data_IF_775417050175
#
_entry.id   IF_775417050175
#
_cell.length_a   1.000
_cell.length_b   1.000
_cell.length_c   1.000
_cell.angle_alpha   90.00
_cell.angle_beta   90.00
_cell.angle_gamma   90.00
#
_symmetry.space_group_name_H-M   'P 1'
#
loop_
_entity.id
_entity.type
_entity.pdbx_description
1 polymer ?
#
# COMPACT_ATOMS: atom_id res chain seq x y z
N UNK A 1 12.01 2.53 -55.68
CA UNK A 1 12.84 2.76 -54.87
C UNK A 1 13.37 4.35 -54.23
N UNK A 2 12.52 4.84 -53.20
CA UNK A 2 12.76 5.25 -52.13
C UNK A 2 12.74 4.67 -51.06
N UNK A 3 13.92 4.99 -50.55
CA UNK A 3 14.42 3.93 -49.15
C UNK A 3 13.92 5.01 -47.80
N UNK A 4 13.65 4.49 -46.40
CA UNK A 4 13.14 5.64 -45.22
C UNK A 4 11.77 5.34 -45.56
N UNK A 5 11.02 4.50 -45.24
CA UNK A 5 10.16 4.68 -44.48
C UNK A 5 10.76 4.44 -43.05
N UNK A 6 10.02 6.23 -42.24
CA UNK A 6 10.42 6.23 -40.80
C UNK A 6 9.55 5.17 -39.96
N UNK A 7 10.87 4.58 -39.17
CA UNK A 7 10.28 3.74 -38.01
C UNK A 7 9.08 4.45 -37.28
N UNK A 8 7.76 3.99 -37.02
CA UNK A 8 6.75 3.92 -36.13
C UNK A 8 7.30 4.84 -34.63
N UNK A 9 6.38 5.99 -34.96
CA UNK A 9 6.56 7.30 -34.10
C UNK A 9 6.31 6.25 -32.87
N UNK A 10 7.63 6.15 -31.85
CA UNK A 10 7.35 6.00 -30.36
C UNK A 10 6.42 7.04 -29.87
N UNK A 11 4.88 6.57 -29.93
CA UNK A 11 4.45 7.57 -29.42
C UNK A 11 4.53 6.84 -27.57
N UNK A 12 5.10 7.64 -27.17
CA UNK A 12 4.81 7.53 -25.13
C UNK A 12 3.51 7.57 -24.66
N UNK A 13 3.31 6.65 -23.91
CA UNK A 13 1.97 5.86 -23.77
C UNK A 13 1.60 7.64 -22.56
N UNK A 14 0.60 8.32 -23.12
CA UNK A 14 0.05 9.42 -22.86
C UNK A 14 -0.85 8.79 -21.52
N UNK A 15 -0.15 9.37 -20.52
CA UNK A 15 -0.89 9.13 -18.81
C UNK A 15 -2.20 9.74 -18.85
N UNK A 16 -3.55 8.84 -18.46
CA UNK A 16 -4.49 9.75 -18.37
C UNK A 16 -4.51 9.77 -17.30
N UNK A 17 -5.80 10.64 -16.77
CA UNK A 17 -6.02 10.98 -15.07
C UNK A 17 -6.83 9.48 -14.64
N UNK A 18 -6.28 8.99 -13.79
CA UNK A 18 -6.91 7.98 -13.14
C UNK A 18 -7.83 8.54 -11.99
N UNK A 19 -7.73 9.74 -11.42
CA UNK A 19 -8.80 10.13 -10.89
C UNK A 19 -10.68 10.16 -11.60
N UNK A 20 -11.07 9.33 -10.84
CA UNK A 20 -12.62 9.76 -10.66
C UNK A 20 -13.19 11.54 -10.81
N UNK A 21 -13.92 11.42 -12.38
CA UNK A 21 -14.52 12.61 -12.30
C UNK A 21 -15.47 13.07 -11.19
N UNK A 22 -15.37 14.20 -10.65
CA UNK A 22 -16.31 15.17 -9.79
C UNK A 22 -16.23 14.07 -8.86
N UNK A 23 -15.22 13.17 -8.27
CA UNK A 23 -15.37 12.69 -6.92
C UNK A 23 -14.37 12.98 -5.99
N UNK A 24 -14.86 13.60 -4.38
CA UNK A 24 -14.50 14.07 -3.54
C UNK A 24 -13.31 13.45 -3.13
N UNK A 25 -11.96 13.70 -3.13
CA UNK A 25 -11.25 12.78 -2.46
C UNK A 25 -10.82 13.15 -1.17
N UNK A 26 -11.31 14.18 -0.69
CA UNK A 26 -11.22 14.75 0.70
C UNK A 26 -12.26 14.35 1.78
N UNK A 27 -13.07 13.42 0.96
CA UNK A 27 -14.02 12.73 1.90
C UNK A 27 -13.65 11.29 2.65
N UNK A 28 -14.25 10.80 3.97
CA UNK A 28 -14.16 9.37 4.42
C UNK A 28 -14.43 8.75 3.24
N UNK A 29 -12.75 7.40 2.96
CA UNK A 29 -12.82 6.48 2.30
C UNK A 29 -11.77 5.47 2.10
N UNK A 30 -11.83 4.14 1.87
CA UNK A 30 -10.79 2.69 1.37
C UNK A 30 -9.97 2.94 0.58
N UNK A 31 -8.97 2.44 0.77
CA UNK A 31 -7.80 2.67 -0.42
C UNK A 31 -6.83 1.68 -0.26
N UNK A 32 -7.04 0.53 -1.91
CA UNK A 32 -6.19 -0.15 -1.63
C UNK A 32 -4.75 0.41 -2.10
N UNK A 33 -3.77 -0.05 -1.50
CA UNK A 33 -2.06 0.71 -1.35
C UNK A 33 -1.21 -0.33 -2.47
N UNK A 34 -0.53 -0.27 -3.25
CA UNK A 34 0.73 -1.49 -3.25
C UNK A 34 1.98 -0.77 -3.04
N UNK A 35 2.70 -1.49 -2.01
CA UNK A 35 4.44 -0.58 -1.81
C UNK A 35 4.82 -1.65 -2.73
N UNK A 36 6.04 -1.31 -4.06
CA UNK A 36 6.57 -2.02 -4.49
C UNK A 36 8.20 -1.85 -4.23
N UNK A 37 9.46 -2.94 -3.86
CA UNK A 37 10.50 -3.02 -3.94
C UNK A 37 10.84 -2.20 -5.63
N UNK A 38 12.49 -1.36 -5.72
CA UNK A 38 12.76 -1.21 -6.69
C UNK A 38 12.99 -2.61 -7.65
N UNK A 39 12.26 -2.29 -8.97
CA UNK A 39 12.53 -3.51 -9.70
C UNK A 39 12.16 -4.59 -9.31
N UNK A 40 11.04 -4.75 -8.59
CA UNK A 40 11.02 -5.72 -7.85
C UNK A 40 11.63 -7.03 -6.91
N UNK A 41 12.55 -6.03 -6.61
CA UNK A 41 13.71 -7.27 -5.85
C UNK A 41 13.22 -7.79 -4.90
N UNK A 42 13.23 -9.17 -3.95
CA UNK A 42 12.51 -10.03 -3.15
C UNK A 42 13.33 -9.48 -1.95
N UNK A 43 13.50 -8.19 -1.29
CA UNK A 43 14.14 -7.23 -0.55
C UNK A 43 13.70 -7.93 0.99
N UNK A 44 12.13 -8.07 1.30
CA UNK A 44 11.51 -8.65 2.41
C UNK A 44 11.27 -9.97 2.72
N UNK A 45 11.97 -10.66 2.06
CA UNK A 45 12.81 -12.20 2.88
C UNK A 45 11.70 -13.11 1.83
N UNK A 46 11.75 -13.91 2.11
CA UNK A 46 11.32 -15.49 1.17
C UNK A 46 9.84 -15.90 1.49
N UNK A 47 9.44 -16.81 0.50
CA UNK A 47 8.32 -17.59 0.70
C UNK A 47 8.61 -19.39 0.84
N UNK A 48 8.48 -19.71 2.14
CA UNK A 48 9.14 -21.14 2.27
C UNK A 48 7.72 -21.95 3.18
N UNK A 49 7.32 -23.39 2.15
CA UNK A 49 6.34 -23.99 1.86
C UNK A 49 5.00 -23.61 2.46
N UNK A 50 5.03 -22.12 1.08
CA UNK A 50 4.06 -21.60 1.08
C UNK A 50 3.89 -20.45 2.10
N UNK A 51 4.68 -20.41 2.88
CA UNK A 51 4.20 -19.18 4.21
C UNK A 51 5.28 -18.06 4.12
N UNK A 52 4.87 -16.56 3.83
CA UNK A 52 6.18 -15.64 3.96
C UNK A 52 7.10 -15.66 5.24
N UNK A 53 8.17 -15.75 4.96
CA UNK A 53 9.21 -15.45 6.39
C UNK A 53 9.77 -14.12 5.83
N UNK A 54 9.67 -13.53 6.73
CA UNK A 54 9.93 -11.56 6.61
C UNK A 54 11.42 -12.34 7.04
N UNK A 55 12.63 -11.12 6.08
CA UNK A 55 13.82 -11.09 6.90
C UNK A 55 13.88 -9.46 7.68
N UNK A 56 15.04 -9.07 8.40
CA UNK A 56 14.96 -7.77 9.13
C UNK A 56 14.21 -6.81 8.28
N UNK A 57 14.68 -6.51 7.38
CA UNK A 57 13.85 -5.48 6.06
C UNK A 57 12.14 -5.67 5.90
N UNK A 58 11.87 -6.77 5.92
CA UNK A 58 10.38 -7.15 5.84
C UNK A 58 9.68 -6.42 7.41
N UNK A 59 10.85 -7.39 8.37
CA UNK A 59 9.59 -6.78 9.76
C UNK A 59 10.19 -5.25 9.96
N UNK A 60 10.95 -4.68 9.26
CA UNK A 60 10.94 -3.61 9.19
C UNK A 60 9.60 -2.68 8.56
N UNK A 61 9.55 -3.09 7.26
CA UNK A 61 8.35 -2.46 6.43
C UNK A 61 6.99 -2.50 7.74
N UNK A 62 7.19 -4.10 8.06
CA UNK A 62 5.64 -4.09 9.03
C UNK A 62 5.51 -3.44 10.24
N UNK A 63 6.47 -2.97 10.45
CA UNK A 63 6.78 -2.11 11.96
C UNK A 63 6.26 -0.35 11.30
N UNK A 64 6.65 0.03 10.35
CA UNK A 64 6.90 0.91 9.45
C UNK A 64 5.69 0.95 9.20
N UNK A 65 4.58 0.13 8.27
CA UNK A 65 2.87 0.11 7.96
C UNK A 65 2.38 0.09 9.24
N UNK A 66 2.51 -0.81 10.32
CA UNK A 66 1.71 -0.42 11.73
C UNK A 66 2.24 0.80 12.61
N UNK A 67 2.81 1.72 12.05
CA UNK A 67 3.26 2.88 12.77
C UNK A 67 2.62 3.93 12.12
N UNK A 68 2.10 3.70 11.07
CA UNK A 68 1.13 4.92 10.12
C UNK A 68 0.00 5.62 10.85
N UNK A 69 -0.82 5.29 11.56
CA UNK A 69 -1.47 5.44 12.45
C UNK A 69 -1.46 6.24 13.38
N UNK A 70 -0.14 6.07 13.72
CA UNK A 70 0.54 6.67 15.02
C UNK A 70 1.12 8.16 14.42
N UNK A 71 1.56 8.20 13.43
CA UNK A 71 1.99 8.95 12.69
C UNK A 71 0.80 10.00 11.93
N UNK A 72 -0.03 9.37 11.59
CA UNK A 72 -1.43 9.97 10.77
C UNK A 72 -2.93 9.66 11.52
N UNK A 73 -2.95 10.59 12.30
CA UNK A 73 -4.16 10.27 12.90
C UNK A 73 -5.75 10.22 12.15
N UNK A 74 -5.43 10.56 10.91
CA UNK A 74 -6.75 10.34 10.47
C UNK A 74 -6.69 9.10 9.40
N UNK A 75 -5.82 8.39 9.60
CA UNK A 75 -5.55 6.96 9.27
C UNK A 75 -5.84 5.53 9.94
N UNK A 76 -6.84 5.25 9.60
CA UNK A 76 -6.81 3.91 9.95
C UNK A 76 -6.12 2.33 8.97
N UNK A 77 -5.60 1.89 9.46
CA UNK A 77 -5.16 0.24 8.52
C UNK A 77 -6.49 -0.72 8.67
N UNK A 78 -6.23 -1.45 7.76
CA UNK A 78 -7.01 -2.87 7.62
C UNK A 78 -6.28 -3.46 7.29
N UNK A 79 -6.75 -5.06 6.50
CA UNK A 79 -5.73 -5.81 6.09
C UNK A 79 -4.60 -5.56 5.13
N UNK A 80 -3.57 -6.18 5.32
CA UNK A 80 -2.28 -6.02 4.88
C UNK A 80 -1.86 -7.49 4.41
N UNK A 81 -0.83 -7.69 3.35
CA UNK A 81 0.25 -9.07 3.11
C UNK A 81 1.26 -8.16 3.16
N UNK A 82 2.04 -8.28 3.12
CA UNK A 82 3.73 -8.68 3.11
C UNK A 82 4.34 -10.00 2.28
N UNK A 83 4.51 -9.55 0.95
CA UNK A 83 5.11 -10.51 -0.21
C UNK A 83 6.97 -9.88 -0.50
N UNK A 84 7.24 -11.25 -0.51
CA UNK A 84 9.13 -10.71 -0.20
C UNK A 84 9.60 -9.35 -1.53
N UNK A 85 9.15 -8.55 -2.10
CA UNK A 85 9.07 -7.68 -2.99
C UNK A 85 7.98 -6.86 -2.86
N UNK A 86 6.67 -6.59 -2.37
CA UNK A 86 5.96 -5.76 -2.01
C UNK A 86 5.13 -5.99 -0.72
N UNK A 87 4.09 -4.91 -0.45
CA UNK A 87 3.17 -4.38 0.73
C UNK A 87 2.29 -4.49 -0.21
N UNK A 88 0.70 -5.11 0.43
CA UNK A 88 -0.69 -4.61 -0.37
C UNK A 88 -1.18 -4.52 0.95
N UNK A 89 -1.60 -3.45 0.85
CA UNK A 89 -2.81 -2.96 2.15
C UNK A 89 -3.68 -2.28 1.55
N UNK A 90 -4.78 -1.87 2.74
CA UNK A 90 -5.91 -1.28 2.58
C UNK A 90 -6.09 -0.52 3.42
N UNK A 91 -6.00 0.74 3.43
CA UNK A 91 -5.90 2.01 4.71
C UNK A 91 -7.26 2.89 4.33
N UNK A 92 -7.63 3.36 5.43
CA UNK A 92 -9.27 4.56 5.11
C UNK A 92 -8.24 5.80 5.95
N UNK A 93 -8.62 6.78 5.02
CA UNK A 93 -8.20 7.65 5.11
C UNK A 93 -9.10 8.68 5.30
N UNK A 94 -9.52 9.78 6.84
CA UNK A 94 -10.76 10.33 6.84
C UNK A 94 -11.43 9.73 7.79
N UNK A 95 -10.67 9.15 8.38
CA UNK A 95 -11.46 8.28 9.74
C UNK A 95 -11.33 9.36 11.04
N UNK A 96 -12.80 9.20 11.41
CA UNK A 96 -12.32 10.05 12.63
C UNK A 96 -12.05 9.45 13.85
N UNK A 97 -11.56 10.19 14.88
CA UNK A 97 -10.59 9.29 16.43
C UNK A 97 -11.44 8.45 16.84
N UNK A 98 -13.16 8.52 16.86
CA UNK A 98 -13.45 7.36 17.26
C UNK A 98 -13.56 6.60 17.01
N UNK A 99 -13.10 5.42 15.82
CA UNK A 99 -12.57 4.17 15.55
C UNK A 99 -11.19 3.95 15.90
N UNK A 100 -10.61 4.52 16.36
CA UNK A 100 -8.72 4.34 16.77
C UNK A 100 -9.28 4.26 18.48
N UNK A 101 -10.32 4.50 19.24
CA UNK A 101 -10.75 4.54 20.62
C UNK A 101 -11.13 3.33 21.12
N UNK A 102 -11.74 2.95 19.33
CA UNK A 102 -12.56 1.04 19.94
C UNK A 102 -11.63 -0.10 20.01
N UNK A 103 -10.51 0.41 18.73
CA UNK A 103 -9.31 -0.87 18.80
C UNK A 103 -8.49 -0.74 20.25
N UNK A 104 -8.05 0.52 20.22
CA UNK A 104 -7.80 0.28 21.75
C UNK A 104 -8.37 -0.16 22.87
N UNK A 105 -9.74 -0.06 23.25
CA UNK A 105 -10.36 -0.50 24.17
C UNK A 105 -10.24 -2.23 23.99
N UNK A 106 -10.56 -2.54 22.78
CA UNK A 106 -10.74 -3.98 22.63
C UNK A 106 -9.62 -4.79 22.60
N UNK A 107 -7.89 -4.56 22.47
CA UNK A 107 -7.29 -4.62 23.03
C UNK A 107 -6.34 -4.86 24.74
N UNK A 108 -7.26 -3.81 25.00
CA UNK A 108 -7.13 -3.63 26.94
C UNK A 108 -7.88 -4.59 27.32
N UNK A 109 -9.25 -5.17 26.81
CA UNK A 109 -10.26 -5.46 27.44
C UNK A 109 -9.71 -8.01 27.11
N UNK A 110 -8.58 -8.47 26.39
CA UNK A 110 -8.14 -9.25 26.72
C UNK A 110 -7.10 -9.65 27.15
N UNK A 111 -7.03 -8.61 28.85
CA UNK A 111 -6.00 -8.98 29.82
C UNK A 111 -6.38 -8.90 30.97
N UNK A 112 -7.38 -9.31 31.52
CA UNK A 112 -8.26 -9.13 32.78
C UNK A 112 -8.98 -10.36 32.64
#
# INVERSE_FOLDING_TARGET
MNKYKMADSLEIPYRRNIRLKDFDYATEGAYFVTIGTYEKQCLFGDVIDGEMRLNEAGVMMREEWLMTPRRYPNIVLDEFVIMPNHLHGIIIVGATLAVQYHEIRDSMSQNI
#
